data_IF_606144463603
#
_entry.id   IF_606144463603
#
_cell.length_a   1.000
_cell.length_b   1.000
_cell.length_c   1.000
_cell.angle_alpha   90.00
_cell.angle_beta   90.00
_cell.angle_gamma   90.00
#
_symmetry.space_group_name_H-M   'P 1'
#
loop_
_entity.id
_entity.type
_entity.pdbx_description
1 polymer ?
#
# COMPACT_ATOMS: atom_id res chain seq x y z
N UNK A 1 -7.73 6.55 10.72
CA UNK A 1 -7.18 5.55 11.78
C UNK A 1 -8.24 4.04 12.05
N UNK A 2 -9.17 4.70 12.16
CA UNK A 2 -9.92 3.29 12.55
C UNK A 2 -11.08 2.42 11.34
N UNK A 3 -11.07 2.64 10.72
CA UNK A 3 -11.01 1.68 9.80
C UNK A 3 -10.60 0.54 9.18
N UNK A 4 -9.06 1.07 8.80
CA UNK A 4 -7.84 0.04 8.27
C UNK A 4 -7.82 -1.42 9.17
N UNK A 5 -7.60 -1.06 10.14
CA UNK A 5 -7.50 -2.44 11.20
C UNK A 5 -8.73 -2.37 12.16
N UNK A 6 -9.42 -3.60 12.26
CA UNK A 6 -10.37 -4.23 13.14
C UNK A 6 -10.04 -3.56 14.68
N UNK A 7 -11.21 -3.05 15.29
CA UNK A 7 -10.95 -2.66 16.72
C UNK A 7 -10.96 -4.03 17.58
N UNK A 8 -11.30 -5.15 17.09
CA UNK A 8 -11.43 -6.42 17.27
C UNK A 8 -10.07 -6.92 17.93
N UNK A 9 -9.56 -7.60 16.75
CA UNK A 9 -8.59 -8.38 16.45
C UNK A 9 -7.52 -7.98 16.04
N UNK A 10 -7.21 -6.02 15.51
CA UNK A 10 -6.05 -5.63 15.53
C UNK A 10 -5.46 -5.88 13.84
N UNK A 11 -6.23 -6.72 13.21
CA UNK A 11 -6.03 -6.98 11.53
C UNK A 11 -6.47 -6.25 10.73
N UNK A 12 -6.26 -5.94 9.74
CA UNK A 12 -6.84 -5.31 8.59
C UNK A 12 -7.66 -6.21 8.31
N UNK A 13 -8.86 -4.64 8.13
CA UNK A 13 -10.62 -5.65 7.90
C UNK A 13 -10.51 -5.65 6.22
N UNK A 14 -9.67 -5.36 5.74
CA UNK A 14 -10.14 -6.03 3.74
C UNK A 14 -9.12 -7.27 4.17
N UNK A 15 -9.60 -8.22 3.70
CA UNK A 15 -9.03 -9.55 3.51
C UNK A 15 -7.94 -10.25 2.55
N UNK A 16 -7.18 -10.84 2.84
CA UNK A 16 -6.49 -11.31 2.22
C UNK A 16 -6.88 -11.53 0.42
N UNK A 17 -6.19 -11.08 -0.57
CA UNK A 17 -4.93 -10.30 -0.82
C UNK A 17 -5.10 -8.87 -0.45
N UNK A 18 -5.77 -8.39 -0.32
CA UNK A 18 -5.94 -6.77 -0.44
C UNK A 18 -5.86 -6.00 0.76
N UNK A 19 -5.32 -6.68 1.82
CA UNK A 19 -5.30 -6.10 2.97
C UNK A 19 -4.22 -5.00 3.59
N UNK A 20 -3.19 -5.46 2.13
CA UNK A 20 -2.22 -4.64 3.14
C UNK A 20 -1.85 -3.14 2.50
N UNK A 21 -2.69 -2.79 2.13
CA UNK A 21 -2.42 -1.01 1.51
C UNK A 21 -3.70 -0.29 2.36
N UNK A 22 -3.24 0.51 2.61
CA UNK A 22 -4.66 1.89 3.48
C UNK A 22 -4.42 3.12 2.53
N UNK A 23 -4.89 3.87 3.24
CA UNK A 23 -4.57 5.36 3.16
C UNK A 23 -3.64 6.17 3.34
N UNK A 24 -3.17 7.08 2.55
CA UNK A 24 -2.29 8.04 2.98
C UNK A 24 -1.09 7.37 2.96
N UNK A 25 -0.77 6.41 2.50
CA UNK A 25 0.88 5.65 2.80
C UNK A 25 0.79 4.78 3.85
N UNK A 26 -0.33 4.35 4.36
CA UNK A 26 -0.57 3.41 5.41
C UNK A 26 -0.31 2.21 4.77
N UNK A 27 0.35 1.16 5.25
CA UNK A 27 0.83 -0.23 5.03
C UNK A 27 0.72 -1.11 6.08
N UNK A 28 0.15 -2.37 6.01
CA UNK A 28 0.10 -3.70 6.86
C UNK A 28 0.67 -4.70 6.59
N UNK A 29 1.84 -5.35 7.32
CA UNK A 29 2.60 -6.23 6.38
C UNK A 29 3.06 -7.50 7.77
N UNK A 30 2.56 -8.61 7.16
CA UNK A 30 2.78 -10.18 7.96
C UNK A 30 1.32 -9.99 8.96
N UNK A 31 0.01 -9.30 7.99
CA UNK A 31 -1.30 -9.81 8.84
C UNK A 31 -2.19 -10.30 7.57
N UNK A 32 -1.69 -11.11 7.17
CA UNK A 32 -2.51 -11.87 6.74
C UNK A 32 -2.97 -13.55 6.60
N UNK A 33 -2.40 -13.92 7.93
CA UNK A 33 -2.89 -15.00 8.84
C UNK A 33 -2.34 -16.16 7.91
N UNK A 34 -1.01 -16.00 7.51
CA UNK A 34 -0.57 -17.42 6.66
C UNK A 34 0.86 -17.30 6.75
N UNK A 35 1.75 -17.33 7.77
CA UNK A 35 2.97 -17.63 8.41
C UNK A 35 4.08 -16.57 7.61
N UNK A 36 5.13 -17.35 7.36
CA UNK A 36 6.42 -16.62 6.90
C UNK A 36 5.83 -15.98 5.09
N UNK A 37 4.80 -17.04 4.20
CA UNK A 37 4.97 -17.03 2.94
C UNK A 37 3.87 -15.98 2.86
N UNK A 38 3.03 -15.25 4.06
CA UNK A 38 2.34 -14.52 3.79
C UNK A 38 2.57 -13.16 4.19
N UNK A 39 3.74 -13.30 5.70
CA UNK A 39 4.52 -12.05 5.21
C UNK A 39 5.21 -11.53 4.26
N UNK A 40 5.91 -12.15 3.75
CA UNK A 40 6.80 -12.02 2.65
C UNK A 40 6.23 -11.74 1.59
N UNK A 41 4.69 -12.02 1.03
CA UNK A 41 4.07 -11.63 0.41
C UNK A 41 3.00 -10.00 0.74
N UNK A 42 2.84 -9.71 2.00
CA UNK A 42 2.79 -8.36 2.38
C UNK A 42 4.06 -7.01 1.85
N UNK A 43 5.01 -8.05 2.53
CA UNK A 43 6.51 -6.94 2.39
C UNK A 43 6.56 -6.95 1.24
N UNK A 44 6.83 -7.78 0.04
CA UNK A 44 7.16 -7.50 -1.34
C UNK A 44 5.75 -6.53 -2.07
N UNK A 45 4.61 -6.42 -1.83
CA UNK A 45 3.40 -5.52 -2.47
C UNK A 45 3.84 -4.58 -1.77
N UNK A 46 4.02 -4.31 -0.73
CA UNK A 46 4.47 -2.56 0.10
C UNK A 46 5.43 -2.00 -0.61
N UNK A 47 6.51 -2.91 -0.63
CA UNK A 47 7.85 -2.45 -1.36
C UNK A 47 7.48 -1.88 -2.92
N UNK A 48 6.83 -3.08 -3.92
CA UNK A 48 6.42 -3.08 -5.12
C UNK A 48 5.77 -1.25 -4.97
N UNK A 49 4.36 -1.19 -4.15
CA UNK A 49 4.03 -0.11 -4.36
C UNK A 49 4.52 1.15 -3.94
N UNK A 50 5.44 1.36 -2.99
CA UNK A 50 6.61 2.43 -2.93
C UNK A 50 7.30 2.65 -4.31
N UNK A 51 8.00 1.57 -4.51
CA UNK A 51 8.67 2.25 -6.02
C UNK A 51 7.65 2.40 -6.85
N UNK A 52 7.03 2.19 -7.29
CA UNK A 52 5.75 2.45 -7.99
C UNK A 52 5.19 4.07 -7.70
N UNK A 53 5.11 4.00 -6.69
CA UNK A 53 4.96 5.58 -6.29
C UNK A 53 6.11 6.48 -6.52
N UNK A 54 7.18 6.24 -6.08
CA UNK A 54 8.70 7.42 -6.14
C UNK A 54 8.93 7.35 -7.80
N UNK A 55 8.62 6.23 -8.50
CA UNK A 55 9.05 6.17 -10.14
C UNK A 55 7.91 7.11 -10.70
N UNK A 56 6.19 7.13 -10.30
CA UNK A 56 5.24 8.41 -10.92
C UNK A 56 5.76 9.51 -10.43
N UNK A 57 5.86 10.07 -9.03
CA UNK A 57 6.37 10.85 -8.62
C UNK A 57 7.70 11.68 -9.67
N UNK A 58 8.70 11.03 -10.06
CA UNK A 58 10.11 11.12 -10.39
C UNK A 58 9.54 11.84 -11.62
N UNK A 59 9.40 10.64 -12.45
CA UNK A 59 8.02 11.13 -14.00
C UNK A 59 8.00 12.71 -13.70
N UNK A 60 6.58 12.68 -12.70
CA UNK A 60 5.95 14.03 -12.75
C UNK A 60 6.96 15.07 -12.48
N UNK A 61 8.16 15.37 -11.83
CA UNK A 61 9.46 15.85 -11.48
C UNK A 61 10.27 15.87 -12.81
N UNK A 62 10.43 15.26 -13.68
CA UNK A 62 11.25 15.37 -15.09
C UNK A 62 10.42 15.77 -16.12
N UNK A 63 9.17 15.04 -16.20
CA UNK A 63 8.05 15.95 -17.11
C UNK A 63 6.58 16.30 -16.62
N UNK A 64 7.04 17.61 -15.90
CA UNK A 64 5.66 18.13 -15.59
C UNK A 64 4.39 17.81 -16.69
N UNK A 65 3.61 17.38 -16.40
CA UNK A 65 3.06 17.52 -17.32
C UNK A 65 2.18 18.99 -18.31
N UNK A 66 2.04 19.01 -19.09
CA UNK A 66 2.22 20.61 -19.74
C UNK A 66 0.29 20.65 -19.24
N UNK A 67 0.54 22.07 -18.09
CA UNK A 67 -0.98 22.33 -17.94
C UNK A 67 -2.29 22.52 -19.20
N UNK A 68 -2.60 21.89 -19.27
CA UNK A 68 -3.87 21.70 -20.37
C UNK A 68 -5.11 22.88 -20.11
N UNK A 69 -4.46 24.05 -20.57
CA UNK A 69 -5.18 25.09 -20.83
C UNK A 69 -6.83 25.10 -21.00
N UNK A 70 -7.45 25.33 -19.62
CA UNK A 70 -8.43 25.68 -19.67
C UNK A 70 -8.81 27.44 -20.10
#
# INVERSE_FOLDING_TARGET
EGKFFSKKDGYPTTPFPNGWKGENGLYAAGFTKRGLVGASTDAVRVAQDIAQQWNQEAKYFTFPPSKKNI
#
